data_IF_985803939710
#
_entry.id   IF_985803939710
#
_cell.length_a   1.000
_cell.length_b   1.000
_cell.length_c   1.000
_cell.angle_alpha   90.00
_cell.angle_beta   90.00
_cell.angle_gamma   90.00
#
_symmetry.space_group_name_H-M   'P 1'
#
loop_
_entity.id
_entity.type
_entity.pdbx_description
1 polymer ?
#
# COMPACT_ATOMS: atom_id res chain seq x y z
N UNK A 1 26.73 -4.51 28.82
CA UNK A 1 26.14 -5.96 29.10
C UNK A 1 25.18 -6.31 29.95
N UNK A 2 24.62 -5.34 30.81
CA UNK A 2 23.55 -5.28 31.81
C UNK A 2 22.13 -4.48 31.53
N UNK A 3 22.90 -3.16 30.36
CA UNK A 3 21.52 -2.05 30.08
C UNK A 3 21.22 -2.40 29.28
N UNK A 4 21.96 -3.34 28.28
CA UNK A 4 21.29 -4.01 26.88
C UNK A 4 20.05 -5.08 27.20
N UNK A 5 19.96 -5.83 28.96
CA UNK A 5 19.03 -6.88 28.84
C UNK A 5 17.88 -6.11 29.54
N UNK A 6 18.02 -4.88 30.30
CA UNK A 6 17.02 -4.17 30.56
C UNK A 6 16.21 -3.44 29.52
N UNK A 7 17.34 -2.55 28.65
CA UNK A 7 16.39 -2.40 27.05
C UNK A 7 15.55 -2.86 26.56
N UNK A 8 16.31 -4.58 25.91
CA UNK A 8 15.59 -5.62 25.41
C UNK A 8 14.19 -5.81 25.82
N UNK A 9 13.79 -5.92 27.38
CA UNK A 9 13.15 -6.42 28.22
C UNK A 9 11.70 -5.43 27.95
N UNK A 10 11.35 -4.23 27.14
CA UNK A 10 11.19 -3.27 27.15
C UNK A 10 9.95 -3.00 25.89
N UNK A 11 11.32 -3.11 24.52
CA UNK A 11 10.93 -3.82 23.29
C UNK A 11 10.34 -5.06 22.94
N UNK A 12 10.30 -6.04 23.74
CA UNK A 12 10.11 -7.77 23.73
C UNK A 12 8.48 -7.83 24.38
N UNK A 13 7.64 -6.33 23.76
CA UNK A 13 6.17 -6.18 23.78
C UNK A 13 5.67 -7.11 22.82
N UNK A 14 5.41 -8.12 23.37
CA UNK A 14 4.53 -9.43 22.46
C UNK A 14 4.16 -8.66 21.21
N UNK A 15 5.02 -9.00 20.30
CA UNK A 15 4.05 -9.36 18.67
C UNK A 15 3.32 -10.16 18.78
N UNK A 16 2.85 -11.17 18.99
CA UNK A 16 2.39 -12.37 19.21
C UNK A 16 1.35 -12.41 17.80
N UNK A 17 1.35 -13.52 16.87
CA UNK A 17 0.88 -13.23 15.53
C UNK A 17 -0.23 -12.56 15.09
N UNK A 18 0.23 -11.33 15.05
CA UNK A 18 -1.43 -10.07 14.59
C UNK A 18 -1.67 -10.67 13.49
N UNK A 19 -2.55 -11.67 13.13
CA UNK A 19 -3.05 -11.78 11.95
C UNK A 19 -3.26 -10.94 11.28
N UNK A 20 -2.69 -10.48 9.96
CA UNK A 20 -2.52 -9.22 9.44
C UNK A 20 -3.86 -8.49 8.55
N UNK A 21 -4.19 -7.96 9.43
CA UNK A 21 -5.89 -7.69 9.17
C UNK A 21 -5.50 -7.43 7.83
N UNK A 22 -5.92 -7.20 6.73
CA UNK A 22 -6.24 -6.74 5.63
C UNK A 22 -7.01 -5.69 5.54
N UNK A 23 -7.80 -5.29 6.24
CA UNK A 23 -7.97 -3.65 6.70
C UNK A 23 -7.00 -3.15 7.34
N UNK A 24 -6.09 -3.22 7.81
CA UNK A 24 -4.95 -2.34 8.54
C UNK A 24 -3.59 -2.14 7.31
N UNK A 25 -4.11 -3.01 6.70
CA UNK A 25 -3.27 -2.57 5.52
C UNK A 25 -3.82 -1.67 4.49
N UNK A 26 -5.16 -2.09 4.16
CA UNK A 26 -5.94 -0.90 3.35
C UNK A 26 -5.75 0.31 4.06
N UNK A 27 -6.38 0.27 5.21
CA UNK A 27 -6.01 1.39 5.77
C UNK A 27 -5.13 2.44 5.90
N UNK A 28 -3.70 1.45 6.08
CA UNK A 28 -2.45 2.17 5.78
C UNK A 28 -2.11 3.08 4.31
N UNK A 29 -2.68 2.03 3.11
CA UNK A 29 -2.37 2.13 1.63
C UNK A 29 -3.77 3.86 1.91
N UNK A 30 -4.49 3.85 2.00
CA UNK A 30 -5.77 5.07 2.27
C UNK A 30 -4.94 6.23 2.94
N UNK A 31 -4.67 5.64 4.43
CA UNK A 31 -3.88 7.29 4.81
C UNK A 31 -2.62 7.59 4.14
N UNK A 32 -2.08 6.79 3.61
CA UNK A 32 -0.80 7.14 2.49
C UNK A 32 -1.04 8.01 1.59
N UNK A 33 -2.43 7.80 0.89
CA UNK A 33 -3.01 8.24 -0.33
C UNK A 33 -3.42 10.04 0.35
N UNK A 34 -4.17 9.57 1.20
CA UNK A 34 -4.64 10.98 1.63
C UNK A 34 -3.60 11.97 1.80
N UNK A 35 -2.49 11.47 2.76
CA UNK A 35 -1.22 12.61 2.80
C UNK A 35 -0.71 12.94 1.95
N UNK A 36 -0.47 12.58 1.01
CA UNK A 36 -0.17 12.22 -0.74
C UNK A 36 -0.64 13.88 -1.12
N UNK A 37 -2.07 13.51 -1.48
CA UNK A 37 -2.67 14.18 -2.10
C UNK A 37 -2.53 15.83 -1.50
N UNK A 38 -3.05 15.70 0.07
CA UNK A 38 -2.52 16.93 0.94
C UNK A 38 -1.48 17.58 0.59
N UNK A 39 -0.17 17.24 0.52
CA UNK A 39 1.57 17.63 0.78
C UNK A 39 0.82 18.24 -0.70
N UNK A 40 0.68 17.43 -1.59
CA UNK A 40 0.53 18.11 -3.47
C UNK A 40 -0.01 19.45 -3.14
N UNK A 41 -1.07 19.31 -2.95
CA UNK A 41 -2.22 20.93 -2.43
C UNK A 41 -1.69 21.46 -1.99
N UNK A 42 -0.99 21.22 -1.02
CA UNK A 42 0.30 22.32 0.06
C UNK A 42 0.98 23.05 -0.62
N UNK A 43 1.53 22.53 -1.43
CA UNK A 43 2.96 22.23 -1.91
C UNK A 43 2.60 23.15 -3.37
N UNK A 44 2.01 22.68 -3.92
CA UNK A 44 1.74 23.42 -5.05
C UNK A 44 0.68 25.28 -4.75
N UNK A 45 0.14 25.08 -3.35
CA UNK A 45 -0.61 26.04 -2.93
C UNK A 45 0.75 27.31 -2.99
N UNK A 46 1.63 27.02 -1.65
CA UNK A 46 2.76 27.95 -1.71
C UNK A 46 3.37 28.01 -2.92
N UNK A 47 3.69 27.76 -3.97
CA UNK A 47 4.25 27.70 -5.07
C UNK A 47 3.73 29.09 -5.64
N UNK A 48 2.28 28.33 -6.37
CA UNK A 48 1.53 29.13 -7.21
C UNK A 48 0.99 30.37 -6.07
N UNK A 49 0.63 30.29 -5.05
CA UNK A 49 -0.13 31.04 -4.65
C UNK A 49 -1.79 31.44 -5.34
N UNK A 50 -2.64 30.71 -5.74
CA UNK A 50 -3.29 30.60 -6.41
C UNK A 50 -4.38 29.19 -6.20
N UNK A 51 -5.49 29.31 -5.15
CA UNK A 51 -5.93 28.26 -4.90
C UNK A 51 -7.14 27.34 -6.40
N UNK A 52 -7.01 27.95 -7.06
CA UNK A 52 -7.70 27.35 -8.34
C UNK A 52 -6.69 26.55 -9.05
N UNK A 53 -5.26 26.77 -9.34
CA UNK A 53 -4.32 26.20 -9.45
C UNK A 53 -3.84 24.93 -8.77
N UNK A 54 -3.41 25.23 -7.65
CA UNK A 54 -2.95 24.02 -6.77
C UNK A 54 -4.37 23.65 -5.90
N UNK A 55 -5.57 23.56 -6.79
CA UNK A 55 -6.70 22.60 -6.60
C UNK A 55 -6.76 21.89 -7.79
N UNK A 56 -6.43 22.13 -9.20
CA UNK A 56 -6.04 21.87 -10.06
C UNK A 56 -5.16 20.59 -10.62
N UNK A 57 -4.04 21.21 -9.87
CA UNK A 57 -2.79 19.82 -9.78
C UNK A 57 -3.32 18.72 -8.76
N UNK A 58 -3.99 18.87 -7.52
CA UNK A 58 -4.41 17.69 -6.82
C UNK A 58 -5.34 17.07 -7.49
N UNK A 59 -6.72 17.63 -8.22
CA UNK A 59 -7.32 17.20 -8.96
C UNK A 59 -6.96 15.64 -9.58
N UNK A 60 -5.62 16.68 -10.78
CA UNK A 60 -5.56 15.81 -11.54
C UNK A 60 -4.49 14.62 -11.10
N UNK A 61 -3.79 14.77 -9.72
CA UNK A 61 -2.93 13.72 -9.15
C UNK A 61 -3.85 12.63 -8.57
N UNK A 62 -4.96 13.02 -8.31
CA UNK A 62 -6.04 11.75 -7.57
C UNK A 62 -6.96 11.14 -8.88
N UNK A 63 -6.41 11.80 -9.79
CA UNK A 63 -7.42 11.21 -11.24
C UNK A 63 -5.98 9.88 -11.59
N UNK A 64 -5.06 10.83 -12.13
CA UNK A 64 -3.87 9.91 -12.42
C UNK A 64 -3.73 8.90 -11.72
N UNK A 65 -3.40 8.85 -10.00
CA UNK A 65 -2.97 7.89 -9.19
C UNK A 65 -4.18 6.96 -9.16
N UNK A 66 -5.41 6.80 -9.32
CA UNK A 66 -6.53 6.27 -9.58
C UNK A 66 -6.62 5.04 -10.52
N UNK A 67 -6.81 5.84 -12.02
CA UNK A 67 -6.20 5.01 -13.31
C UNK A 67 -5.13 4.74 -13.52
N UNK A 68 -3.61 4.52 -12.54
CA UNK A 68 -2.62 3.74 -12.12
C UNK A 68 -3.01 2.57 -11.32
N UNK A 69 -4.00 2.81 -10.25
CA UNK A 69 -3.73 1.85 -9.23
C UNK A 69 -5.09 0.66 -10.46
N UNK A 70 -5.96 1.48 -11.12
CA UNK A 70 -6.39 0.30 -11.75
C UNK A 70 -5.67 -0.66 -12.60
N UNK A 71 -5.24 -0.17 -13.57
CA UNK A 71 -4.02 -0.32 -13.93
C UNK A 71 -3.30 -1.69 -13.83
N UNK A 72 -2.55 -0.94 -12.80
CA UNK A 72 -1.87 -1.99 -11.80
C UNK A 72 -2.55 -3.15 -11.21
N UNK A 73 -3.56 -3.15 -10.89
CA UNK A 73 -4.65 -3.98 -10.57
C UNK A 73 -5.04 -5.27 -11.45
N UNK A 74 -5.15 -4.24 -12.39
CA UNK A 74 -5.71 -5.30 -14.21
C UNK A 74 -4.50 -6.01 -14.19
N UNK A 75 -3.34 -5.61 -14.31
CA UNK A 75 -2.10 -6.06 -14.46
C UNK A 75 -1.30 -7.31 -14.02
N UNK A 76 -1.79 -7.11 -12.28
CA UNK A 76 -1.30 -8.02 -11.48
C UNK A 76 -2.30 -9.36 -11.13
N UNK A 77 -3.88 -9.00 -11.54
CA UNK A 77 -4.70 -10.26 -11.82
C UNK A 77 -4.43 -10.64 -12.61
N UNK A 78 -3.89 -10.55 -14.22
CA UNK A 78 -3.45 -11.17 -15.20
C UNK A 78 -2.35 -12.41 -15.18
N UNK A 79 -1.11 -11.63 -14.25
CA UNK A 79 0.06 -12.19 -13.62
C UNK A 79 -0.02 -13.40 -12.92
N UNK A 80 -1.23 -13.10 -11.83
CA UNK A 80 -1.60 -14.12 -10.26
C UNK A 80 -2.30 -15.23 -11.07
N UNK A 81 -3.32 -14.64 -12.21
CA UNK A 81 -3.88 -16.12 -12.84
C UNK A 81 -2.96 -17.46 -13.32
N UNK A 82 -2.22 -16.50 -13.69
CA UNK A 82 -1.12 -17.61 -15.05
C UNK A 82 -0.52 -18.99 -13.73
N UNK A 83 -0.21 -18.49 -11.96
CA UNK A 83 0.75 -18.88 -11.26
C UNK A 83 -0.26 -20.16 -10.56
N UNK A 84 -1.89 -20.09 -10.38
CA UNK A 84 -2.64 -21.10 -10.24
C UNK A 84 -2.96 -21.69 -11.14
N UNK A 85 -3.15 -21.45 -12.21
CA UNK A 85 -3.44 -22.87 -13.36
C UNK A 85 -2.26 -24.28 -13.39
N UNK A 86 -1.17 -23.18 -13.05
CA UNK A 86 -0.11 -24.35 -13.37
C UNK A 86 0.43 -25.00 -11.74
N UNK A 87 -0.61 -24.93 -10.65
CA UNK A 87 -0.63 -25.51 -9.44
C UNK A 87 -1.26 -26.81 -9.94
N UNK A 88 -2.62 -26.33 -10.37
CA UNK A 88 -3.90 -27.31 -10.65
C UNK A 88 -3.69 -28.61 -11.29
N UNK A 89 -3.09 -28.12 -12.66
CA UNK A 89 -2.34 -28.64 -13.78
C UNK A 89 -0.61 -30.49 -12.81
N UNK A 90 -0.23 -29.65 -12.18
CA UNK A 90 0.82 -30.00 -11.35
C UNK A 90 0.17 -31.08 -10.20
N UNK A 91 -0.58 -30.66 -9.60
CA UNK A 91 -1.64 -31.86 -8.70
C UNK A 91 -1.91 -32.74 -9.21
N UNK A 92 -3.13 -32.80 -10.48
CA UNK A 92 -3.14 -34.05 -11.03
C UNK A 92 -2.53 -34.87 -11.88
N UNK A 93 -0.90 -34.75 -12.08
CA UNK A 93 -0.64 -35.36 -12.57
C UNK A 93 0.28 -36.34 -11.58
N UNK A 94 0.23 -36.65 -10.13
CA UNK A 94 0.89 -36.82 -9.46
C UNK A 94 0.32 -38.27 -9.34
N UNK A 95 0.42 -39.47 -9.17
CA UNK A 95 -0.53 -40.58 -8.88
C UNK A 95 -0.46 -40.91 -7.16
N UNK A 96 -1.45 -41.16 -6.77
CA UNK A 96 -0.83 -41.29 -5.11
C UNK A 96 -0.43 -42.65 -5.05
#
# INVERSE_FOLDING_TARGET
>A
MLLDQYLRKTFNRKQGPKKDSKFKSVAKAFSWRVLGTLDTIVISYFITGELKMAFSIGSIEVFSKILLYYVHERIWERFTIKNHAHELERSDSVPA
#
